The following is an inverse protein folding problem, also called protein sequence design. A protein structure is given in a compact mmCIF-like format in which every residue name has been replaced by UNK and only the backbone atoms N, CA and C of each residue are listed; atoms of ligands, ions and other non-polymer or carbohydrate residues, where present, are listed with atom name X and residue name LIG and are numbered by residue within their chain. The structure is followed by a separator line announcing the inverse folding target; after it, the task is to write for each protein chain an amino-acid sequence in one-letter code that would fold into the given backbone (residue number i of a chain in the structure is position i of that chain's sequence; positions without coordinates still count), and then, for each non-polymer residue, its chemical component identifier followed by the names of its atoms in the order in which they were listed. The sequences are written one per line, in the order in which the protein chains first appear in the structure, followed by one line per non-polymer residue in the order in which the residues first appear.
data_IF_623746781759
#
_entry.id   IF_623746781759
#
_cell.length_a   1.000
_cell.length_b   1.000
_cell.length_c   1.000
_cell.angle_alpha   90.00
_cell.angle_beta   90.00
_cell.angle_gamma   90.00
#
_symmetry.space_group_name_H-M   'P 1'
#
loop_
_entity.id
_entity.type
_entity.pdbx_description
1 polymer ?
#
# COMPACT_ATOMS: atom_id res chain seq x y z
N UNK A 1 -0.20 6.26 -6.37
CA UNK A 1 0.00 4.90 -5.77
C UNK A 1 0.56 3.90 -6.96
N UNK A 2 0.08 3.69 -7.65
CA UNK A 2 0.97 2.75 -9.18
C UNK A 2 2.02 2.86 -8.97
N UNK A 3 2.75 3.91 -9.00
CA UNK A 3 4.03 4.05 -8.89
C UNK A 3 5.09 2.98 -6.98
N UNK A 4 4.34 3.55 -6.50
CA UNK A 4 4.66 3.05 -4.88
C UNK A 4 4.10 1.80 -4.62
N UNK A 5 3.17 0.99 -5.54
CA UNK A 5 3.16 -0.42 -5.41
C UNK A 5 3.91 -0.98 -6.88
N UNK A 6 3.95 -0.34 -7.81
CA UNK A 6 4.69 -1.33 -9.21
C UNK A 6 6.03 -1.18 -8.51
N UNK A 7 6.88 -0.61 -7.71
CA UNK A 7 8.22 -0.31 -7.77
C UNK A 7 8.65 -1.23 -6.29
N UNK A 8 7.08 -1.52 -5.37
CA UNK A 8 7.76 -2.26 -4.02
C UNK A 8 8.13 -1.14 -3.06
N UNK A 9 8.10 0.22 -3.44
CA UNK A 9 8.41 1.19 -2.22
C UNK A 9 7.65 2.16 -1.30
N UNK A 10 6.92 1.42 -0.98
CA UNK A 10 5.56 1.65 -0.01
C UNK A 10 6.17 0.44 1.10
N UNK A 11 5.51 -1.02 0.53
CA UNK A 11 5.78 -1.88 1.64
C UNK A 11 7.20 -2.40 2.15
N UNK A 12 7.61 -2.71 1.51
CA UNK A 12 9.29 -3.25 1.71
C UNK A 12 10.05 -2.20 2.80
N UNK A 13 10.19 -0.93 2.18
CA UNK A 13 10.37 0.27 3.31
C UNK A 13 9.92 0.27 4.80
N UNK A 14 8.54 0.23 4.42
CA UNK A 14 7.87 0.37 5.64
C UNK A 14 8.19 -1.12 6.68
N UNK A 15 8.40 -2.13 6.34
CA UNK A 15 8.79 -3.10 6.68
C UNK A 15 10.25 -3.25 7.40
N UNK A 16 10.94 -2.78 6.42
CA UNK A 16 12.81 -2.55 6.88
C UNK A 16 12.39 -1.57 8.04
N UNK A 17 11.91 -0.15 7.84
CA UNK A 17 11.71 1.13 8.63
C UNK A 17 11.18 0.12 10.21
N UNK A 18 10.22 -0.31 10.40
CA UNK A 18 9.67 -1.10 11.23
C UNK A 18 10.68 -2.09 12.17
N UNK A 19 11.66 -3.20 11.33
CA UNK A 19 12.53 -3.67 11.71
C UNK A 19 13.31 -2.98 12.43
N UNK A 20 13.54 -1.99 12.27
CA UNK A 20 14.96 -0.61 12.39
C UNK A 20 14.67 -0.42 13.50
N UNK A 21 13.42 -0.05 13.86
CA UNK A 21 12.34 1.10 15.10
C UNK A 21 12.94 -0.02 16.22
N UNK A 22 12.53 -1.30 16.08
CA UNK A 22 12.59 -2.33 17.28
C UNK A 22 13.85 -2.75 17.74
N UNK A 23 14.98 -2.09 17.38
CA UNK A 23 16.28 -2.47 17.88
C UNK A 23 16.56 -1.78 19.02
N UNK A 24 17.61 -2.15 20.06
CA UNK A 24 17.58 -0.87 21.13
C UNK A 24 17.90 0.31 20.73
N UNK A 25 19.03 0.41 19.83
CA UNK A 25 19.23 2.02 19.35
C UNK A 25 18.48 1.84 18.29
N UNK A 26 17.05 1.69 17.97
CA UNK A 26 16.38 2.71 17.11
C UNK A 26 16.62 3.60 16.54
N UNK A 27 16.32 3.87 14.90
CA UNK A 27 16.19 4.71 13.75
C UNK A 27 15.71 6.13 14.59
N UNK A 28 15.72 7.19 14.06
CA UNK A 28 15.21 8.46 14.52
C UNK A 28 13.39 7.83 13.35
N UNK A 29 12.50 8.38 13.88
CA UNK A 29 11.29 8.48 13.13
C UNK A 29 11.47 8.97 11.80
N UNK A 30 10.76 8.39 10.46
CA UNK A 30 10.59 9.13 9.78
C UNK A 30 9.72 9.17 9.12
N UNK A 31 9.08 10.71 9.04
CA UNK A 31 7.82 11.01 9.11
C UNK A 31 7.23 10.97 7.90
N UNK A 32 7.31 10.83 7.19
CA UNK A 32 6.15 10.59 5.69
C UNK A 32 6.05 8.78 5.59
N UNK A 33 7.38 8.04 6.20
CA UNK A 33 6.73 6.69 6.48
C UNK A 33 5.60 6.54 7.61
N UNK A 34 6.11 7.46 8.87
CA UNK A 34 4.95 7.21 10.08
C UNK A 34 3.42 8.09 9.29
N UNK A 35 3.61 8.91 8.54
CA UNK A 35 2.05 9.45 7.75
C UNK A 35 1.65 8.14 6.96
N UNK A 36 2.43 7.46 6.03
CA UNK A 36 2.09 6.07 5.44
C UNK A 36 1.06 5.44 6.42
N UNK A 37 2.06 4.99 7.61
CA UNK A 37 1.58 3.85 8.20
C UNK A 37 -0.16 4.65 8.92
N UNK A 38 -0.33 5.82 9.10
CA UNK A 38 -1.40 6.62 9.66
C UNK A 38 -2.45 6.49 8.60
N UNK A 39 -2.33 6.82 7.80
CA UNK A 39 -2.93 6.49 6.78
C UNK A 39 -3.70 5.10 5.97
N UNK A 40 -2.51 4.28 6.16
CA UNK A 40 -3.12 3.06 5.27
C UNK A 40 -3.67 2.17 7.05
N UNK A 41 -2.99 2.66 7.70
CA UNK A 41 -3.24 1.50 9.05
C UNK A 41 -1.98 0.33 8.89
N UNK A 42 -1.66 0.16 10.38
CA UNK A 42 -1.05 -1.08 10.21
C UNK A 42 -1.39 -2.12 9.51
N UNK A 43 -2.80 -3.05 9.32
CA UNK A 43 -3.31 -4.06 9.24
C UNK A 43 -3.40 -3.99 7.54
N UNK A 44 -3.12 -2.74 6.93
CA UNK A 44 -3.57 -3.52 5.37
C UNK A 44 -1.65 -3.39 4.79
N UNK A 45 -0.64 -2.33 5.63
CA UNK A 45 0.80 -2.32 5.21
C UNK A 45 1.33 -3.71 5.77
N UNK A 46 1.05 -4.30 7.08
CA UNK A 46 1.77 -5.03 7.36
C UNK A 46 0.52 -6.78 7.56
N UNK A 47 1.20 -7.46 7.23
CA UNK A 47 -0.13 -8.67 7.30
C UNK A 47 -0.75 -8.82 8.41
N UNK A 48 -1.47 -9.12 8.59
CA UNK A 48 -2.31 -9.46 9.90
C UNK A 48 -1.95 -8.07 11.47
N UNK A 49 -0.82 -8.37 11.77
CA UNK A 49 -0.51 -7.58 12.59
C UNK A 49 1.14 -6.92 12.76
N UNK A 50 1.21 -5.79 12.59
CA UNK A 50 2.95 -5.03 12.88
C UNK A 50 3.88 -6.46 13.34
N UNK A 51 4.63 -6.41 12.48
CA UNK A 51 5.79 -7.68 12.61
C UNK A 51 6.84 -7.50 14.16
N UNK A 52 6.96 -8.17 14.93
CA UNK A 52 7.89 -7.75 15.63
C UNK A 52 9.48 -8.51 16.03
N UNK A 53 9.72 -9.26 14.76
CA UNK A 53 10.76 -9.19 14.58
C UNK A 53 11.41 -9.19 13.26
N UNK A 54 12.59 -9.03 12.89
CA UNK A 54 13.01 -9.32 11.38
C UNK A 54 12.42 -10.53 10.52
N UNK A 55 12.86 -11.49 11.67
CA UNK A 55 12.11 -12.85 10.39
C UNK A 55 10.71 -12.59 10.30
N UNK A 56 9.92 -12.12 11.03
CA UNK A 56 8.55 -12.17 10.62
C UNK A 56 8.21 -11.33 9.86
N UNK A 57 8.89 -9.60 10.07
CA UNK A 57 9.15 -9.18 8.38
C UNK A 57 8.99 -9.79 7.58
N UNK A 58 10.35 -10.00 7.30
CA UNK A 58 10.68 -11.34 5.98
C UNK A 58 9.88 -12.19 5.71
N UNK A 59 9.05 -12.75 6.57
CA UNK A 59 7.88 -13.86 6.35
C UNK A 59 6.69 -12.77 5.67
N UNK A 60 6.18 -11.94 6.11
CA UNK A 60 5.26 -11.46 5.37
C UNK A 60 5.44 -10.51 4.53
N UNK A 61 6.39 -10.17 4.18
CA UNK A 61 7.54 -9.77 2.66
C UNK A 61 7.00 -10.80 1.54
N UNK A 62 7.35 -11.69 1.88
CA UNK A 62 7.89 -13.40 1.15
C UNK A 62 6.13 -13.57 0.50
N UNK A 63 5.11 -13.33 1.97
CA UNK A 63 3.58 -13.95 1.79
C UNK A 63 3.00 -12.31 0.89
N UNK A 64 3.58 -11.54 0.89
CA UNK A 64 3.20 -9.97 -0.09
C UNK A 64 3.19 -10.14 -1.31
N UNK A 65 4.82 -10.99 -1.54
CA UNK A 65 4.88 -11.59 -2.75
C UNK A 65 4.41 -12.52 -3.23
N UNK A 66 3.37 -12.58 -3.02
CA UNK A 66 2.21 -13.88 -3.28
C UNK A 66 3.16 -15.66 -2.69
N UNK A 67 4.10 -15.41 -2.39
CA UNK A 67 4.35 -16.70 -2.13
C UNK A 67 3.33 -17.60 -0.67
N UNK A 68 3.54 -18.43 -0.66
CA UNK A 68 2.28 -19.27 0.50
C UNK A 68 3.18 -19.45 1.19
N UNK A 69 2.15 -19.10 2.47
CA UNK A 69 2.64 -19.98 4.37
C UNK A 69 3.46 -21.24 4.16
N UNK A 70 2.88 -22.61 3.12
CA UNK A 70 3.27 -23.59 3.26
C UNK A 70 4.57 -23.80 2.67
N UNK A 71 5.10 -22.88 1.96
CA UNK A 71 6.36 -22.57 1.81
C UNK A 71 7.73 -22.78 3.17
N UNK A 72 6.93 -22.24 3.68
CA UNK A 72 7.98 -21.93 5.24
C UNK A 72 7.79 -23.19 6.21
N UNK A 73 6.84 -24.41 5.77
CA UNK A 73 6.61 -25.31 6.30
C UNK A 73 8.04 -26.13 6.93
N UNK A 74 8.30 -26.87 8.05
CA UNK A 74 9.14 -27.84 8.21
C UNK A 74 9.65 -28.97 7.46
N UNK A 75 8.48 -29.55 6.74
CA UNK A 75 8.59 -30.71 6.36
C UNK A 75 8.38 -30.84 4.70
N UNK A 76 9.22 -30.25 3.94
CA UNK A 76 8.63 -29.80 2.32
C UNK A 76 10.48 -30.66 1.62
N UNK A 77 10.08 -31.36 1.14
CA UNK A 77 11.00 -32.22 0.07
C UNK A 77 11.10 -30.94 -0.79
N UNK A 78 12.52 -30.55 -0.89
CA UNK A 78 12.42 -29.31 -1.95
C UNK A 78 11.69 -29.34 -3.37
N UNK A 79 10.80 -28.32 -3.16
CA UNK A 79 9.92 -27.88 -4.43
C UNK A 79 9.99 -26.85 -4.94
N UNK A 80 9.67 -26.31 -6.08
CA UNK A 80 9.78 -25.36 -6.27
C UNK A 80 8.90 -24.05 -5.63
N UNK A 81 8.81 -22.62 -5.02
CA UNK A 81 8.25 -21.91 -5.00
C UNK A 81 7.46 -21.65 -5.91
N UNK A 82 5.94 -21.64 -5.57
CA UNK A 82 5.08 -21.13 -6.40
C UNK A 82 4.63 -19.53 -6.34
N UNK A 83 4.73 -18.93 -7.18
CA UNK A 83 3.82 -17.37 -6.75
C UNK A 83 2.38 -17.83 -6.84
N UNK A 84 1.07 -16.85 -5.97
CA UNK A 84 0.14 -16.95 -6.33
C UNK A 84 -0.11 -16.28 -7.71
N UNK A 85 -1.30 -17.18 -8.28
CA UNK A 85 -1.77 -16.44 -9.47
C UNK A 85 -2.73 -15.28 -9.80
N UNK A 86 -2.66 -14.04 -8.47
CA UNK A 86 -3.24 -13.08 -8.21
C UNK A 86 -2.20 -12.04 -7.95
N UNK A 87 -0.84 -12.65 -8.15
CA UNK A 87 0.58 -11.71 -8.14
C UNK A 87 0.78 -10.95 -6.57
N UNK A 88 1.37 -9.65 -6.73
CA UNK A 88 2.58 -9.33 -4.97
C UNK A 88 1.26 -8.54 -5.08
N UNK A 89 0.60 -8.34 -3.28
CA UNK A 89 -0.35 -7.53 -2.86
C UNK A 89 -0.01 -6.45 -2.70
N UNK A 90 -0.11 -5.73 -2.76
CA UNK A 90 0.22 -3.62 -3.01
C UNK A 90 -0.36 -3.18 -2.05
N UNK A 91 -0.26 -1.64 -1.67
CA UNK A 91 -1.38 -0.96 -1.39
C UNK A 91 -2.82 -0.74 -1.85
N UNK A 92 -3.69 -0.92 -0.81
CA UNK A 92 -5.13 -0.81 -1.54
C UNK A 92 -5.48 0.65 -0.99
N UNK A 93 -6.44 1.19 -1.96
CA UNK A 93 -6.84 2.96 -1.77
C UNK A 93 -7.12 3.19 0.03
N UNK A 94 -6.96 4.43 0.24
CA UNK A 94 -6.55 4.95 1.53
C UNK A 94 -8.43 5.57 1.38
N UNK A 95 -8.34 6.04 0.47
CA UNK A 95 -9.61 7.05 0.12
C UNK A 95 -10.52 6.70 -0.42
N UNK A 96 -11.79 6.30 -0.34
CA UNK A 96 -13.20 6.22 -1.44
C UNK A 96 -12.90 7.20 -2.63
N UNK A 97 -12.85 8.42 -2.52
CA UNK A 97 -13.11 9.53 -2.72
C UNK A 97 -11.25 8.82 -4.03
N UNK A 98 -10.35 8.59 -3.84
CA UNK A 98 -9.33 8.25 -4.48
C UNK A 98 -10.23 7.52 -6.06
N UNK A 99 -11.13 6.40 -5.41
CA UNK A 99 -11.31 5.71 -7.07
C UNK A 99 -12.25 6.63 -7.56
N UNK A 100 -13.00 7.36 -6.97
CA UNK A 100 -13.85 7.83 -7.87
C UNK A 100 -13.32 8.82 -8.65
N UNK A 101 -12.08 9.57 -8.28
CA UNK A 101 -11.29 10.29 -9.03
C UNK A 101 -10.51 9.49 -10.02
N UNK A 102 -9.48 8.35 -9.67
CA UNK A 102 -9.43 7.59 -10.85
C UNK A 102 -10.50 7.01 -11.70
N UNK A 103 -11.49 6.48 -11.53
CA UNK A 103 -12.24 6.20 -12.19
C UNK A 103 -13.30 7.31 -13.43
N UNK A 104 -13.28 8.55 -13.14
CA UNK A 104 -13.28 9.90 -13.26
C UNK A 104 -12.43 10.30 -14.33
N UNK A 105 -10.93 9.93 -13.89
CA UNK A 105 -9.40 10.06 -14.69
C UNK A 105 -9.10 8.96 -15.88
N UNK A 106 -9.65 8.24 -15.83
CA UNK A 106 -9.63 7.18 -16.50
C UNK A 106 -9.38 7.59 -18.31
N UNK A 107 -8.03 7.99 -18.60
CA UNK A 107 -7.19 8.51 -19.74
C UNK A 107 -7.53 6.85 -21.13
N UNK A 108 -8.34 7.21 -21.75
CA UNK A 108 -8.38 6.15 -22.77
C UNK A 108 -8.06 7.25 -23.90
N UNK A 109 -6.72 7.03 -24.55
CA UNK A 109 -6.38 8.17 -25.30
C UNK A 109 -5.71 9.52 -24.86
N UNK A 110 -5.50 10.52 -25.99
CA UNK A 110 -4.90 12.02 -25.29
C UNK A 110 -6.23 12.81 -24.81
N UNK A 111 -7.24 12.15 -24.57
CA UNK A 111 -8.71 12.81 -23.81
C UNK A 111 -9.04 12.26 -23.25
N UNK A 112 -9.30 13.43 -21.70
CA UNK A 112 -10.13 12.73 -20.75
C UNK A 112 -11.27 12.41 -21.09
N UNK A 113 -11.84 11.23 -20.65
CA UNK A 113 -12.81 10.90 -21.02
C UNK A 113 -13.75 11.40 -19.22
N UNK A 114 -14.63 12.22 -19.57
CA UNK A 114 -15.65 12.16 -17.74
C UNK A 114 -16.25 11.22 -18.18
N UNK A 115 -16.22 10.10 -17.57
CA UNK A 115 -16.81 8.99 -17.65
C UNK A 115 -17.86 9.06 -16.79
N UNK A 116 -17.94 9.74 -15.42
CA UNK A 116 -19.66 9.91 -14.92
C UNK A 116 -19.30 11.62 -14.09
N UNK A 117 -20.73 12.04 -14.50
CA UNK A 117 -20.67 13.64 -13.34
C UNK A 117 -20.52 12.56 -11.94
N UNK A 118 -20.22 13.07 -10.33
CA UNK A 118 -20.29 13.09 -9.10
C UNK A 118 -21.24 13.15 -9.27
N UNK A 119 -22.27 11.85 -8.73
CA UNK A 119 -23.51 11.99 -8.65
C UNK A 119 -24.08 12.39 -7.10
N UNK A 120 -24.96 12.61 -6.63
CA UNK A 120 -25.02 13.19 -5.43
C UNK A 120 -25.85 11.01 -4.60
N UNK A 121 -26.19 10.60 -5.29
CA UNK A 121 -26.43 9.15 -4.86
C UNK A 121 -25.07 8.61 -4.50
N UNK A 122 -23.91 9.47 -5.65
CA UNK A 122 -23.03 8.19 -5.33
C UNK A 122 -22.17 9.00 -4.13
N UNK A 123 -21.78 10.38 -3.68
CA UNK A 123 -22.12 10.85 -2.74
C UNK A 123 -22.40 10.63 -1.31
N UNK A 124 -23.89 10.73 -1.45
CA UNK A 124 -24.68 9.73 -0.27
C UNK A 124 -24.16 8.34 0.28
N UNK A 125 -23.92 7.58 -0.49
CA UNK A 125 -23.09 6.17 -0.78
C UNK A 125 -21.83 6.51 0.34
N UNK A 126 -20.76 6.92 -0.21
CA UNK A 126 -19.63 6.88 -0.15
C UNK A 126 -19.73 7.48 1.84
N UNK A 127 -20.89 8.57 1.99
CA UNK A 127 -20.93 9.97 3.42
C UNK A 127 -21.07 7.97 4.34
N UNK A 128 -22.07 7.61 3.65
CA UNK A 128 -23.03 6.12 4.46
C UNK A 128 -21.92 4.89 4.71
N UNK A 129 -21.18 4.67 4.14
CA UNK A 129 -19.94 3.79 4.14
C UNK A 129 -18.80 4.11 4.71
N UNK A 130 -18.53 5.40 5.10
CA UNK A 130 -17.57 6.08 6.27
C UNK A 130 -18.22 5.85 7.01
N UNK A 131 -19.17 6.36 7.23
CA UNK A 131 -20.49 6.15 8.83
C UNK A 131 -19.80 5.10 9.57
N UNK A 132 -20.20 4.02 8.68
CA UNK A 132 -19.84 2.71 9.24
C UNK A 132 -18.32 2.75 9.81
N UNK A 133 -17.60 3.38 9.37
CA UNK A 133 -16.24 3.12 9.60
C UNK A 133 -15.88 3.58 11.57
N UNK A 134 -15.43 2.97 12.59
CA UNK A 134 -15.69 2.22 13.58
C UNK A 134 -14.85 3.59 13.98
N UNK A 135 -13.62 4.14 13.42
CA UNK A 135 -13.39 5.73 14.31
C UNK A 135 -14.15 7.09 14.17
N UNK A 136 -15.26 6.60 13.22
CA UNK A 136 -16.25 7.84 12.98
C UNK A 136 -18.03 7.75 13.52
N UNK A 137 -18.10 6.16 14.08
CA UNK A 137 -19.15 5.51 14.31
C UNK A 137 -19.82 5.87 15.41
N UNK A 138 -18.83 6.30 16.04
CA UNK A 138 -18.97 7.35 17.98
C UNK A 138 -19.88 8.42 17.65
N UNK A 139 -19.17 9.78 16.41
CA UNK A 139 -19.84 10.80 16.16
C UNK A 139 -21.07 10.70 15.89
N UNK A 140 -22.10 11.92 16.72
CA UNK A 140 -23.44 11.91 16.24
C UNK A 140 -23.78 12.28 15.10
N UNK A 141 -23.02 12.93 14.14
CA UNK A 141 -23.44 13.45 12.96
C UNK A 141 -23.57 11.89 12.14
N UNK A 142 -22.53 10.97 12.03
CA UNK A 142 -22.33 9.67 11.65
C UNK A 142 -23.86 9.34 12.27
N UNK A 143 -23.93 8.78 13.18
CA UNK A 143 -24.94 8.24 13.79
C UNK A 143 -25.92 8.59 13.01
N UNK A 144 -26.09 9.65 12.87
CA UNK A 144 -27.39 10.18 12.27
C UNK A 144 -27.33 10.07 11.16
N UNK A 145 -26.58 10.46 10.05
CA UNK A 145 -26.64 10.20 8.88
C UNK A 145 -26.82 8.33 8.55
N UNK A 146 -26.26 7.72 9.48
CA UNK A 146 -27.29 6.18 9.45
C UNK A 146 -28.29 5.77 9.70
N UNK A 147 -28.73 6.43 10.59
CA UNK A 147 -30.39 6.05 10.94
C UNK A 147 -31.24 6.85 10.02
N UNK A 148 -31.30 8.18 9.73
CA UNK A 148 -31.63 8.61 8.49
C UNK A 148 -31.54 7.79 7.13
N UNK A 149 -30.40 7.26 6.71
CA UNK A 149 -30.15 6.56 5.76
C UNK A 149 -30.92 4.95 5.96
N UNK A 150 -31.07 4.64 6.96
CA UNK A 150 -31.68 3.25 7.32
C UNK A 150 -33.48 4.06 7.28
N UNK A 151 -33.76 5.02 7.65
CA UNK A 151 -34.88 5.37 7.40
C UNK A 151 -35.94 5.77 6.13
N UNK A 152 -35.08 6.40 5.68
CA UNK A 152 -35.55 7.65 4.79
C UNK A 152 -34.51 7.62 2.96
N UNK A 153 -33.15 6.59 3.16
CA UNK A 153 -32.98 6.15 1.74
C UNK A 153 -32.13 7.34 1.02
N UNK A 154 -32.38 8.58 2.16
CA UNK A 154 -31.68 9.62 1.17
C UNK A 154 -31.57 10.28 2.58
N UNK A 155 -30.52 11.06 2.48
CA UNK A 155 -29.99 12.69 2.88
C UNK A 155 -30.56 13.96 2.82
N UNK A 156 -31.10 14.61 3.65
CA UNK A 156 -31.68 16.04 3.59
C UNK A 156 -29.97 16.98 3.29
N UNK A 157 -30.65 17.82 2.34
CA UNK A 157 -29.53 18.71 2.26
C UNK A 157 -28.53 19.33 3.46
N UNK A 158 -29.27 19.36 4.33
CA UNK A 158 -28.12 19.75 5.51
C UNK A 158 -27.59 18.66 6.05
N UNK A 159 -28.21 17.64 6.00
CA UNK A 159 -27.40 16.01 6.79
C UNK A 159 -26.16 15.66 5.78
N UNK A 160 -26.67 16.17 4.42
CA UNK A 160 -25.55 15.85 3.97
C UNK A 160 -24.29 17.24 3.89
N UNK A 161 -24.46 18.13 4.13
CA UNK A 161 -23.45 19.46 4.11
C UNK A 161 -22.62 18.85 5.48
N UNK A 162 -23.55 18.44 6.34
CA UNK A 162 -22.65 17.80 7.82
C UNK A 162 -22.21 16.99 7.78
N UNK A 163 -22.45 16.21 7.46
CA UNK A 163 -21.46 15.01 6.33
C UNK A 163 -20.53 14.95 5.36
N UNK A 164 -20.62 16.12 4.89
CA UNK A 164 -19.55 16.42 3.81
C UNK A 164 -18.25 17.39 4.94
N UNK A 165 -18.78 18.25 5.86
CA UNK A 165 -18.09 18.80 6.86
C UNK A 165 -17.09 18.20 7.39
N UNK A 166 -17.49 16.86 7.77
CA UNK A 166 -16.80 15.74 8.89
C UNK A 166 -16.03 14.95 7.58
N UNK A 167 -16.50 14.66 6.55
CA UNK A 167 -15.68 13.81 5.84
C UNK A 167 -14.46 14.39 4.96
N UNK A 168 -14.77 15.31 4.50
CA UNK A 168 -13.21 16.14 3.42
C UNK A 168 -12.35 16.57 4.30
N UNK A 169 -12.44 17.15 5.98
CA UNK A 169 -10.92 17.09 6.51
C UNK A 169 -10.42 15.67 6.81
N UNK A 170 -11.05 14.37 6.35
CA UNK A 170 -10.59 13.88 7.22
C UNK A 170 -9.86 12.59 5.65
N UNK A 171 -10.23 12.92 4.55
CA UNK A 171 -9.97 12.53 3.43
C UNK A 171 -9.26 13.21 2.42
N UNK A 172 -8.78 14.39 2.98
CA UNK A 172 -7.95 15.63 2.01
C UNK A 172 -6.34 15.26 2.68
N UNK A 173 -6.11 14.69 3.76
CA UNK A 173 -4.61 14.62 4.17
C UNK A 173 -4.24 12.98 3.55
N UNK A 174 -5.39 12.10 2.83
CA UNK A 174 -4.56 10.64 2.18
C UNK A 174 -4.50 11.14 0.80
N UNK A 175 -5.52 12.22 0.19
CA UNK A 175 -5.68 12.86 -1.47
C UNK A 175 -4.03 13.76 -1.59
N UNK A 176 -3.72 14.08 -0.24
CA UNK A 176 -2.70 15.05 -0.29
C UNK A 176 -1.34 14.20 0.04
N UNK A 177 -1.22 13.44 0.29
CA UNK A 177 -0.23 12.39 0.69
C UNK A 177 0.51 12.11 -0.60
N UNK A 178 1.85 12.92 -0.52
CA UNK A 178 2.58 12.94 -1.63
C UNK A 178 3.47 11.27 -1.91
N UNK A 179 3.18 10.49 -2.61
CA UNK A 179 3.40 9.30 -3.15
C UNK A 179 4.91 9.23 -3.88
N UNK A 180 5.59 10.13 -4.29
CA UNK A 180 6.43 10.67 -5.59
C UNK A 180 7.46 10.47 -3.88
N UNK A 181 7.40 11.80 -3.18
CA UNK A 181 8.40 11.74 -2.60
C UNK A 181 8.83 10.48 -1.37
N UNK A 182 7.44 10.68 -1.08
CA UNK A 182 8.03 8.75 -0.59
C UNK A 182 9.00 7.74 -1.30
N UNK A 183 8.21 7.49 -2.34
CA UNK A 183 8.92 6.60 -3.15
C UNK A 183 10.74 6.98 -3.58
N UNK A 184 10.99 8.47 -3.40
CA UNK A 184 12.38 9.05 -3.75
C UNK A 184 13.31 8.57 -2.78
N UNK A 185 12.51 8.92 -1.48
CA UNK A 185 13.12 8.54 -0.07
C UNK A 185 13.43 7.18 0.58
N UNK A 186 12.65 6.52 -0.12
CA UNK A 186 13.17 4.65 -0.22
C UNK A 186 13.88 4.84 -0.76
N UNK A 187 13.85 4.86 -2.50
CA UNK A 187 14.91 4.16 -2.73
C UNK A 187 15.93 5.08 -2.41
N UNK A 188 16.07 6.04 -2.02
CA UNK A 188 17.62 6.75 -1.54
C UNK A 188 18.36 5.69 -0.12
N UNK A 189 17.07 5.86 0.76
CA UNK A 189 17.18 4.65 1.84
C UNK A 189 17.60 3.26 1.37
N UNK A 190 17.35 2.62 0.23
CA UNK A 190 17.99 1.67 -0.34
C UNK A 190 18.72 1.61 -1.22
N UNK A 191 19.43 2.59 -1.79
CA UNK A 191 21.02 2.57 -2.59
C UNK A 191 21.78 2.94 -1.27
N UNK A 192 21.67 3.48 -0.42
CA UNK A 192 22.29 3.67 0.78
C UNK A 192 23.02 2.24 1.72
N UNK A 193 21.92 1.52 1.83
CA UNK A 193 21.89 0.42 2.38
C UNK A 193 22.77 -0.80 1.12
N UNK A 194 22.47 -0.54 0.23
CA UNK A 194 22.72 -1.55 -1.11
C UNK A 194 24.51 -1.21 -1.29
N UNK A 195 24.58 0.14 -0.94
CA UNK A 195 26.09 0.15 -1.10
C UNK A 195 27.40 0.19 0.01
N UNK A 196 26.46 0.18 1.21
CA UNK A 196 26.81 -0.48 2.59
C UNK A 196 27.14 -2.02 2.47
N UNK A 197 26.34 -2.49 1.99
CA UNK A 197 26.35 -4.32 2.09
C UNK A 197 26.67 -4.73 1.04
N UNK A 198 27.23 -3.97 -0.09
CA UNK A 198 27.45 -4.64 -1.72
C UNK A 198 28.58 -5.99 -1.42
N UNK A 199 29.72 -5.92 -0.66
CA UNK A 199 30.42 -7.18 -0.81
C UNK A 199 29.61 -8.44 -0.19
N UNK A 200 28.75 -8.07 1.22
CA UNK A 200 27.86 -8.83 1.33
C UNK A 200 27.25 -9.32 0.83
N UNK A 201 26.09 -8.79 0.26
CA UNK A 201 25.41 -9.07 -1.14
C UNK A 201 26.10 -9.73 -2.36
N UNK A 202 27.32 -9.74 -2.68
CA UNK A 202 27.92 -10.17 -3.70
C UNK A 202 28.54 -11.69 -3.42
N UNK A 203 28.68 -11.47 -1.76
CA UNK A 203 28.90 -12.52 -1.17
C UNK A 203 28.28 -13.99 -1.19
N UNK A 204 26.91 -13.66 -0.96
CA UNK A 204 25.41 -14.15 -0.59
C UNK A 204 25.08 -14.63 -1.87
N UNK A 205 24.81 -13.33 -2.53
CA UNK A 205 23.69 -13.49 -3.74
C UNK A 205 24.52 -13.77 -5.03
N UNK A 206 25.59 -12.96 -5.36
CA UNK A 206 26.37 -13.38 -6.59
C UNK A 206 27.06 -11.95 -6.80
N UNK A 207 27.68 -11.45 -7.78
CA UNK A 207 28.75 -10.58 -8.32
C UNK A 207 27.11 -9.51 -9.19
N UNK A 208 26.22 -10.16 -9.85
CA UNK A 208 24.96 -9.87 -10.38
C UNK A 208 23.86 -9.79 -9.84
N UNK A 209 23.84 -9.07 -8.44
CA UNK A 209 22.43 -9.53 -7.84
C UNK A 209 21.43 -8.00 -8.10
N UNK A 210 22.40 -7.34 -8.88
CA UNK A 210 21.20 -6.53 -9.35
C UNK A 210 21.65 -5.95 -11.32
N UNK A 211 20.46 -5.70 -11.34
CA UNK A 211 20.77 -5.76 -13.18
C UNK A 211 20.09 -4.13 -13.44
N UNK A 212 18.79 -3.46 -12.52
CA UNK A 212 18.37 -2.37 -12.59
C UNK A 212 18.08 -1.69 -11.27
N UNK A 213 17.83 -0.38 -11.11
CA UNK A 213 17.40 -0.58 -9.62
C UNK A 213 16.34 -0.18 -9.42
N UNK A 214 15.24 -0.66 -10.24
CA UNK A 214 13.79 -1.20 -10.19
C UNK A 214 13.96 -2.63 -8.85
N UNK A 215 15.00 -3.26 -9.18
CA UNK A 215 15.16 -4.11 -8.27
C UNK A 215 15.16 -3.84 -6.69
N UNK A 216 15.73 -2.89 -6.60
CA UNK A 216 16.31 -2.03 -5.36
C UNK A 216 15.22 -2.89 -3.96
N UNK A 217 14.08 -2.94 -4.35
CA UNK A 217 12.84 -3.07 -3.27
C UNK A 217 12.88 -4.39 -2.88
N UNK A 218 13.27 -4.98 -4.00
CA UNK A 218 13.08 -6.69 -4.23
C UNK A 218 14.76 -7.30 -3.52
N UNK A 219 15.42 -6.70 -3.13
CA UNK A 219 16.74 -7.82 -3.15
C UNK A 219 16.41 -8.80 -1.50
N UNK A 220 15.63 -8.34 -1.00
CA UNK A 220 15.72 -9.52 0.17
C UNK A 220 14.45 -10.46 0.61
N UNK A 221 13.41 -10.36 -0.50
CA UNK A 221 12.53 -11.36 -0.89
C UNK A 221 13.08 -12.58 -2.12
N UNK A 222 13.62 -12.20 -2.96
CA UNK A 222 14.24 -13.21 -4.09
C UNK A 222 15.15 -13.85 -3.91
N UNK A 223 15.29 -14.96 -2.97
CA UNK A 223 16.31 -16.07 -3.14
C UNK A 223 15.79 -17.12 -4.30
N UNK A 224 16.09 -17.29 -5.34
CA UNK A 224 16.39 -18.07 -6.21
C UNK A 224 15.43 -17.83 -7.44
N UNK A 225 16.36 -17.28 -8.71
CA UNK A 225 16.64 -17.95 -9.58
C UNK A 225 15.31 -17.48 -10.78
N UNK A 226 14.11 -16.46 -10.54
CA UNK A 226 13.35 -15.89 -11.34
C UNK A 226 13.13 -14.91 -11.74
N UNK A 227 12.96 -13.96 -13.06
CA UNK A 227 13.51 -12.60 -12.98
C UNK A 227 12.32 -12.05 -12.58
N UNK A 228 12.40 -10.52 -12.16
CA UNK A 228 11.02 -9.86 -11.64
C UNK A 228 10.35 -9.38 -12.96
N UNK A 229 8.43 -9.99 -12.13
CA UNK A 229 7.93 -9.59 -13.15
C UNK A 229 7.54 -7.80 -13.86
N UNK A 230 8.66 -7.01 -12.85
CA UNK A 230 8.48 -5.63 -12.94
C UNK A 230 9.47 -5.65 -14.59
N UNK A 231 10.07 -6.14 -15.42
CA UNK A 231 11.02 -6.18 -16.47
C UNK A 231 9.97 -6.93 -17.32
N UNK A 232 8.77 -7.59 -17.23
CA UNK A 232 7.89 -8.31 -18.22
C UNK A 232 6.43 -7.31 -18.29
N UNK A 233 6.34 -5.96 -17.15
CA UNK A 233 5.47 -5.34 -17.34
C UNK A 233 5.67 -4.41 -18.39
N UNK A 234 6.87 -4.05 -18.56
CA UNK A 234 7.71 -3.20 -19.49
C UNK A 234 7.92 -3.74 -20.59
N UNK A 235 7.76 -4.81 -21.27
CA UNK A 235 7.81 -5.40 -22.30
C UNK A 235 6.58 -4.84 -23.40
N UNK A 236 6.69 -4.57 -24.43
CA UNK A 236 5.41 -4.36 -25.05
C UNK A 236 5.08 -5.47 -26.01
N UNK A 237 3.71 -5.77 -25.37
CA UNK A 237 3.56 -7.32 -26.37
C UNK A 237 3.30 -6.96 -27.86
N UNK A 238 4.01 -7.25 -28.90
CA UNK A 238 4.07 -7.52 -29.86
C UNK A 238 3.25 -8.61 -30.45
#
# INVERSE_FOLDING_TARGET
MTVANGMGTAIFPAHFYNALRQKQNGIAPWPIMEELIAIHGENRLFLGSKPTTIMDSYKQIVLTLGHSVADFSANLRKRKLRPSKNGPRGLKESSPLSEIFRQNWTVEGNVVIDKSALTLHRVEALLTEQALDEEIAGNPVSKRVRHKMAVSKQLSPLDLLDALMVSIPRELPKLQYDYFELHRQSIGVLRKVCAEMDEDFKRYIGEGYLENESQLPFLGPYEHGDKSPCVQAVEPRN
#
